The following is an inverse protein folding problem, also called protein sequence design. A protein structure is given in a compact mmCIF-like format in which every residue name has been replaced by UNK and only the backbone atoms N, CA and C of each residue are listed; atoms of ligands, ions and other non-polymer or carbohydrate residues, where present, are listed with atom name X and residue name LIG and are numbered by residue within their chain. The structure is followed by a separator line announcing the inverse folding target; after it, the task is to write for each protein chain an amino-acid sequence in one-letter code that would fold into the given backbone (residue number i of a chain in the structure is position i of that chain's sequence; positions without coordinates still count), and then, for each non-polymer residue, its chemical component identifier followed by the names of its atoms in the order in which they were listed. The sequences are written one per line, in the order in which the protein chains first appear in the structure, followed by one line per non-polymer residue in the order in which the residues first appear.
data_IF_812254667172
#
_entry.id   IF_812254667172
#
_cell.length_a   1.000
_cell.length_b   1.000
_cell.length_c   1.000
_cell.angle_alpha   90.00
_cell.angle_beta   90.00
_cell.angle_gamma   90.00
#
_symmetry.space_group_name_H-M   'P 1'
#
loop_
_entity.id
_entity.type
_entity.pdbx_description
1 polymer ?
#
# COMPACT_ATOMS: atom_id res chain seq x y z
N UNK A 1 -11.63 -2.60 10.81
CA UNK A 1 -10.17 -3.06 10.71
C UNK A 1 -9.01 -1.73 10.40
N UNK A 2 -8.89 -1.32 9.39
CA UNK A 2 -7.95 -0.57 9.03
C UNK A 2 -7.88 0.77 10.04
N UNK A 3 -9.01 1.41 10.89
CA UNK A 3 -8.91 2.03 12.12
C UNK A 3 -7.81 1.37 13.31
N UNK A 4 -8.16 0.14 13.41
CA UNK A 4 -7.86 -0.57 14.52
C UNK A 4 -5.89 -1.33 14.31
N UNK A 5 -5.84 -0.89 13.02
CA UNK A 5 -4.29 -1.15 12.41
C UNK A 5 -3.71 0.17 13.02
N UNK A 6 -4.78 0.86 12.57
CA UNK A 6 -3.54 2.09 12.93
C UNK A 6 -3.25 2.54 14.27
N UNK A 7 -4.07 1.93 15.23
CA UNK A 7 -3.94 1.94 16.49
C UNK A 7 -3.12 0.90 17.10
N UNK A 8 -3.28 0.11 16.82
CA UNK A 8 -1.61 -1.10 17.09
C UNK A 8 -0.48 -0.40 16.66
N UNK A 9 -0.72 0.27 14.89
CA UNK A 9 0.72 0.45 14.88
C UNK A 9 1.00 1.89 15.53
N UNK A 10 0.48 2.67 16.20
CA UNK A 10 0.86 3.74 17.04
C UNK A 10 0.87 3.26 18.70
N UNK A 11 0.18 1.98 18.82
CA UNK A 11 0.78 1.64 20.07
C UNK A 11 1.97 0.57 20.07
N UNK A 12 2.51 0.05 18.83
CA UNK A 12 3.54 -0.66 18.55
C UNK A 12 4.58 0.44 18.46
N UNK A 13 4.36 1.30 17.93
CA UNK A 13 5.90 2.93 18.10
C UNK A 13 5.89 3.35 19.29
N UNK A 14 5.60 3.35 20.13
CA UNK A 14 4.96 3.71 21.60
C UNK A 14 5.74 2.73 22.34
N UNK A 15 5.31 1.14 22.73
CA UNK A 15 5.79 0.32 22.79
C UNK A 15 7.22 -0.24 22.92
N UNK A 16 7.12 -0.06 21.37
CA UNK A 16 8.62 -0.58 20.93
C UNK A 16 9.70 0.46 20.39
N UNK A 17 10.98 0.47 21.03
CA UNK A 17 12.02 1.49 21.11
C UNK A 17 12.49 1.18 19.55
N UNK A 18 11.79 1.70 18.47
CA UNK A 18 12.26 1.81 17.16
C UNK A 18 13.28 2.65 16.88
N UNK A 19 13.97 2.42 16.02
CA UNK A 19 15.01 3.76 15.79
C UNK A 19 14.44 4.60 15.10
N UNK A 20 13.33 4.43 14.21
CA UNK A 20 12.86 5.60 13.73
C UNK A 20 11.41 6.42 14.39
N UNK A 21 11.23 5.88 15.63
CA UNK A 21 10.04 6.12 16.04
C UNK A 21 9.55 7.54 16.14
N UNK A 22 10.84 8.60 16.17
CA UNK A 22 10.98 10.14 16.39
C UNK A 22 10.75 10.95 15.38
N UNK A 23 11.28 9.76 14.45
CA UNK A 23 11.45 10.61 13.12
C UNK A 23 9.94 10.29 11.76
N UNK A 24 9.33 9.75 12.68
CA UNK A 24 8.10 8.64 11.38
C UNK A 24 7.13 9.26 12.32
N UNK A 25 5.41 10.11 11.77
CA UNK A 25 4.37 10.27 12.64
C UNK A 25 3.37 9.26 11.85
N UNK A 26 2.57 8.66 12.49
CA UNK A 26 1.32 7.69 11.93
C UNK A 26 0.33 8.29 11.64
N UNK A 27 -0.59 8.86 10.91
CA UNK A 27 -1.55 10.09 11.15
C UNK A 27 -2.86 9.31 10.88
N UNK A 28 -3.65 9.46 11.59
CA UNK A 28 -5.41 9.07 11.38
C UNK A 28 -5.72 9.08 9.95
N UNK A 29 -6.36 7.83 9.26
CA UNK A 29 -6.54 8.10 7.81
C UNK A 29 -7.35 9.51 7.81
N UNK A 30 -7.13 10.29 6.09
CA UNK A 30 -7.29 11.57 5.91
C UNK A 30 -8.42 11.74 4.98
N UNK A 31 -9.14 12.37 4.65
CA UNK A 31 -9.38 12.34 3.54
C UNK A 31 -8.84 12.59 2.47
N UNK A 32 -8.70 11.93 1.09
CA UNK A 32 -7.92 11.86 -0.15
C UNK A 32 -8.66 12.52 -0.88
N UNK A 33 -7.94 13.32 -2.13
CA UNK A 33 -8.41 13.80 -3.40
C UNK A 33 -7.73 13.01 -4.11
N UNK A 34 -8.36 12.83 -5.32
CA UNK A 34 -7.65 12.22 -6.74
C UNK A 34 -7.05 13.50 -7.54
N UNK A 35 -7.32 14.50 -7.39
CA UNK A 35 -6.45 15.62 -8.27
C UNK A 35 -6.76 17.08 -7.35
N UNK A 36 -6.06 18.07 -7.10
CA UNK A 36 -6.16 19.10 -6.76
C UNK A 36 -7.02 20.15 -6.56
N UNK A 37 -7.43 20.12 -7.32
CA UNK A 37 -8.91 21.00 -8.15
C UNK A 37 -10.40 20.42 -6.87
N UNK A 38 -9.88 19.33 -6.43
CA UNK A 38 -11.16 18.60 -5.92
C UNK A 38 -11.46 19.51 -4.68
N UNK A 39 -12.92 20.27 -4.62
CA UNK A 39 -12.75 21.20 -3.29
C UNK A 39 -14.18 19.89 -2.03
N UNK A 40 -14.43 19.06 -2.42
CA UNK A 40 -15.15 17.61 -1.82
C UNK A 40 -14.04 16.47 -2.13
N UNK A 41 -13.76 16.19 -1.04
CA UNK A 41 -12.78 14.91 -0.72
C UNK A 41 -13.42 13.81 -1.47
N UNK A 42 -12.45 13.00 -2.66
CA UNK A 42 -13.96 11.26 -3.33
C UNK A 42 -12.83 9.72 -2.47
N UNK A 43 -12.31 10.52 -1.17
CA UNK A 43 -11.75 8.97 -0.45
C UNK A 43 -11.59 9.46 0.69
N UNK A 44 -10.75 8.17 1.28
CA UNK A 44 -10.18 8.58 2.36
C UNK A 44 -8.54 7.79 1.91
N UNK A 45 -7.73 8.16 2.47
CA UNK A 45 -6.41 6.99 2.69
C UNK A 45 -6.42 6.15 3.86
N UNK A 46 -5.90 5.11 3.87
CA UNK A 46 -5.63 4.22 4.67
C UNK A 46 -5.26 4.41 5.93
N UNK A 47 -3.71 4.82 5.99
CA UNK A 47 -2.30 5.15 6.49
C UNK A 47 -1.10 6.29 5.82
N UNK A 48 -1.44 7.16 6.38
CA UNK A 48 -0.81 8.15 5.86
C UNK A 48 0.40 8.13 6.93
N UNK A 49 1.84 8.03 6.56
CA UNK A 49 2.48 8.70 6.88
C UNK A 49 3.53 9.10 6.53
N UNK A 50 3.98 10.34 7.79
CA UNK A 50 4.66 11.44 7.63
C UNK A 50 6.32 11.48 8.29
N UNK A 51 7.48 11.79 7.63
CA UNK A 51 8.27 11.82 8.22
C UNK A 51 8.95 12.86 8.41
N UNK A 52 9.79 13.48 9.75
CA UNK A 52 9.91 14.69 10.16
C UNK A 52 11.12 15.80 9.52
N UNK A 53 12.04 14.25 8.91
CA UNK A 53 13.33 15.03 8.37
C UNK A 53 12.62 15.34 7.10
N UNK A 54 11.65 14.90 6.51
CA UNK A 54 10.93 15.38 4.56
C UNK A 54 10.32 16.73 5.28
N UNK A 55 9.47 16.67 6.11
CA UNK A 55 8.62 17.94 6.52
C UNK A 55 9.94 19.18 7.21
N UNK A 56 11.32 19.10 7.60
CA UNK A 56 11.68 19.67 7.81
C UNK A 56 12.43 20.29 6.75
N UNK A 57 12.92 19.61 5.60
CA UNK A 57 13.50 19.70 4.35
C UNK A 57 12.74 20.27 3.14
N UNK A 58 11.30 20.18 2.94
CA UNK A 58 10.55 20.53 1.92
C UNK A 58 9.32 21.41 2.28
N UNK A 59 9.24 21.44 3.31
CA UNK A 59 7.96 22.46 3.86
C UNK A 59 6.85 21.39 3.10
N UNK A 60 6.90 20.09 2.89
CA UNK A 60 6.00 19.16 2.50
C UNK A 60 4.72 18.97 3.74
N UNK A 61 3.36 19.32 3.60
CA UNK A 61 2.53 19.11 4.57
C UNK A 61 1.57 17.64 4.14
N UNK A 62 1.79 17.42 2.90
CA UNK A 62 0.66 15.92 2.14
C UNK A 62 1.80 14.64 2.89
N UNK A 63 1.16 13.89 2.99
CA UNK A 63 1.49 12.20 3.26
C UNK A 63 2.81 11.71 2.88
N UNK A 64 3.95 11.97 3.13
CA UNK A 64 5.27 10.95 2.54
C UNK A 64 4.93 9.83 2.01
N UNK A 65 4.45 9.26 2.70
CA UNK A 65 3.97 7.62 2.33
C UNK A 65 2.03 7.41 2.48
N UNK A 66 1.66 6.33 2.10
CA UNK A 66 0.26 5.82 2.13
C UNK A 66 0.53 4.12 1.97
N UNK A 67 0.26 3.56 2.89
CA UNK A 67 0.41 2.42 3.40
C UNK A 67 -1.66 2.20 2.94
N UNK A 68 -1.60 1.75 1.52
CA UNK A 68 -2.83 1.35 0.55
C UNK A 68 -3.15 -0.25 2.15
N UNK A 69 -4.66 -0.57 2.17
CA UNK A 69 -4.91 -1.38 2.98
C UNK A 69 -5.78 -2.10 2.78
N UNK A 70 -5.97 -3.61 2.12
CA UNK A 70 -7.11 -4.29 1.49
C UNK A 70 -7.29 -5.73 2.35
N UNK A 71 -8.45 -6.14 2.37
CA UNK A 71 -8.61 -7.07 2.73
C UNK A 71 -8.74 -8.72 1.38
N UNK A 72 -7.98 -9.41 1.74
CA UNK A 72 -7.60 -10.77 0.51
C UNK A 72 -8.14 -12.33 1.52
N UNK A 73 -8.37 -12.86 0.65
CA UNK A 73 -8.14 -14.56 0.62
C UNK A 73 -8.05 -15.54 -0.59
N UNK A 74 -7.32 -16.55 0.39
CA UNK A 74 -6.60 -17.34 -1.30
C UNK A 74 -8.05 -18.01 -1.93
N UNK A 75 -7.86 -18.13 -3.59
CA UNK A 75 -9.10 -18.32 -3.85
C UNK A 75 -10.21 -17.68 -3.87
N UNK A 76 -10.15 -16.17 -3.62
CA UNK A 76 -11.53 -15.33 -3.70
C UNK A 76 -10.96 -14.33 -4.88
N UNK A 77 -11.59 -14.14 -6.24
CA UNK A 77 -11.41 -13.62 -7.13
C UNK A 77 -11.96 -12.53 -7.22
N UNK A 78 -12.67 -12.03 -6.16
CA UNK A 78 -13.37 -10.82 -6.16
C UNK A 78 -12.19 -10.18 -4.91
N UNK A 79 -11.49 -10.51 -4.11
CA UNK A 79 -10.92 -10.01 -3.46
C UNK A 79 -8.91 -9.74 -3.96
N UNK A 80 -9.10 -10.54 -4.95
CA UNK A 80 -7.81 -10.07 -5.52
C UNK A 80 -8.43 -9.01 -6.86
N UNK A 81 -9.40 -9.10 -7.68
CA UNK A 81 -9.83 -8.13 -8.27
C UNK A 81 -9.78 -6.81 -7.63
N UNK A 82 -10.22 -6.65 -6.19
CA UNK A 82 -10.49 -5.22 -5.58
C UNK A 82 -8.65 -5.23 -5.28
N UNK A 83 -8.09 -6.08 -4.65
CA UNK A 83 -6.62 -5.55 -4.41
C UNK A 83 -6.05 -4.76 -5.56
N UNK A 84 -6.13 -5.66 -6.88
CA UNK A 84 -5.43 -4.81 -7.55
C UNK A 84 -6.03 -3.34 -8.57
N UNK A 85 -7.17 -3.44 -8.67
CA UNK A 85 -8.52 -2.51 -9.57
C UNK A 85 -8.55 -0.91 -8.20
N UNK A 86 -9.13 -1.44 -6.99
CA UNK A 86 -8.95 -0.45 -6.05
C UNK A 86 -7.57 0.06 -4.93
N UNK A 87 -6.39 -0.45 -5.37
CA UNK A 87 -5.24 -0.96 -5.00
C UNK A 87 -3.89 -0.50 -5.86
N UNK A 88 -3.32 -1.49 -6.26
CA UNK A 88 -2.14 -0.92 -6.99
C UNK A 88 -2.79 -0.46 -8.40
N UNK A 89 -4.04 0.08 -9.18
CA UNK A 89 -4.37 0.68 -10.09
C UNK A 89 -4.21 2.29 -9.85
N UNK A 90 -4.85 2.13 -8.23
CA UNK A 90 -4.65 3.63 -7.72
C UNK A 90 -3.25 4.26 -7.29
N UNK A 91 -2.41 3.64 -7.59
CA UNK A 91 -1.23 4.09 -7.68
C UNK A 91 -0.21 4.00 -8.80
N UNK A 92 -0.97 3.76 -9.88
CA UNK A 92 -0.48 3.82 -11.68
C UNK A 92 -1.08 4.77 -11.89
N UNK A 93 -2.46 5.49 -11.62
CA UNK A 93 -2.96 6.70 -11.96
C UNK A 93 -2.54 7.65 -10.94
N UNK A 94 -1.64 7.57 -10.01
CA UNK A 94 -0.94 8.62 -9.17
C UNK A 94 -1.92 9.03 -7.93
N UNK A 95 -3.39 8.34 -8.30
CA UNK A 95 -3.76 8.92 -6.67
C UNK A 95 -2.87 8.65 -4.99
N UNK A 96 -2.24 7.66 -4.98
CA UNK A 96 -0.95 7.62 -4.34
C UNK A 96 0.07 7.81 -5.21
N UNK A 97 1.21 8.36 -3.97
CA UNK A 97 2.73 8.70 -4.64
C UNK A 97 2.85 9.03 -5.93
N UNK A 98 1.53 10.12 -6.37
CA UNK A 98 2.47 10.63 -7.46
C UNK A 98 4.02 11.02 -7.56
N UNK A 99 4.45 11.91 -6.75
CA UNK A 99 6.13 12.18 -6.79
C UNK A 99 7.08 10.88 -6.57
N UNK A 100 6.40 10.10 -5.91
CA UNK A 100 7.62 9.22 -5.51
C UNK A 100 7.41 7.25 -6.53
N UNK A 101 8.70 7.03 -6.67
CA UNK A 101 9.05 5.84 -7.39
C UNK A 101 8.30 4.38 -6.61
N UNK A 102 8.01 4.31 -5.84
CA UNK A 102 7.58 3.37 -4.48
C UNK A 102 6.37 3.44 -3.67
N UNK A 103 5.41 2.87 -4.10
CA UNK A 103 4.35 2.44 -3.29
C UNK A 103 4.55 1.43 -2.16
N UNK A 104 3.26 1.43 -1.03
CA UNK A 104 3.07 0.62 -0.18
C UNK A 104 1.34 -0.40 0.20
N UNK A 105 1.66 -1.16 0.05
CA UNK A 105 0.40 -1.94 0.31
C UNK A 105 0.28 -2.85 1.18
N UNK A 106 -0.68 -3.25 2.32
CA UNK A 106 -0.64 -4.21 3.20
C UNK A 106 -2.01 -5.53 2.84
N UNK A 107 -2.27 -6.04 2.74
CA UNK A 107 -3.30 -7.29 2.47
C UNK A 107 -3.50 -8.05 3.51
N UNK A 108 -4.69 -7.74 4.41
CA UNK A 108 -5.17 -8.69 5.35
C UNK A 108 -5.85 -9.67 4.93
N UNK A 109 -4.89 -11.16 5.42
CA UNK A 109 -5.45 -12.11 4.99
C UNK A 109 -6.29 -12.92 6.06
N UNK A 110 -7.97 -13.38 5.07
CA UNK A 110 -8.98 -13.49 6.13
C UNK A 110 -8.95 -15.07 5.87
N UNK A 111 -8.73 -15.60 4.74
CA UNK A 111 -8.06 -17.36 4.84
C UNK A 111 -6.77 -17.55 3.81
N UNK A 112 -6.47 -18.14 4.26
CA UNK A 112 -5.68 -19.69 3.32
C UNK A 112 -3.96 -18.80 3.61
N UNK A 113 -3.28 -19.07 2.63
CA UNK A 113 -1.82 -18.78 2.70
C UNK A 113 -1.31 -17.86 1.96
N UNK A 114 0.07 -16.66 2.05
CA UNK A 114 0.33 -15.65 1.69
C UNK A 114 0.16 -15.96 0.53
N UNK A 115 1.08 -17.47 -0.33
CA UNK A 115 1.52 -17.49 -1.68
C UNK A 115 -0.23 -17.87 -1.95
N UNK A 116 -0.85 -18.31 -1.89
CA UNK A 116 -1.95 -18.85 -2.46
C UNK A 116 -2.90 -17.29 -2.51
N UNK A 117 -2.85 -16.00 -1.89
CA UNK A 117 -3.45 -15.10 -1.99
C UNK A 117 -2.75 -14.66 -2.99
N UNK A 118 -1.20 -14.53 -3.10
CA UNK A 118 -0.53 -13.86 -4.67
C UNK A 118 -0.76 -15.08 -5.70
N UNK A 119 -0.95 -15.86 -5.58
CA UNK A 119 -1.37 -16.23 -6.52
C UNK A 119 -2.66 -16.19 -7.75
N UNK A 120 -3.42 -15.92 -6.76
CA UNK A 120 -4.41 -15.01 -6.86
C UNK A 120 -4.53 -13.54 -7.69
N UNK A 121 -4.26 -13.08 -6.80
CA UNK A 121 -3.59 -11.55 -7.66
C UNK A 121 -2.97 -12.06 -9.15
N UNK A 122 -1.94 -12.74 -9.15
CA UNK A 122 -1.13 -12.60 -9.91
C UNK A 122 -2.02 -13.32 -11.05
N UNK A 123 -2.81 -14.44 -10.91
CA UNK A 123 -4.36 -14.88 -12.06
C UNK A 123 -4.93 -14.12 -12.57
N UNK A 124 -4.99 -12.96 -11.63
CA UNK A 124 -5.93 -11.56 -12.05
C UNK A 124 -5.44 -11.16 -13.03
N UNK A 125 -3.92 -10.42 -12.72
CA UNK A 125 -3.49 -9.58 -13.37
C UNK A 125 -2.79 -10.49 -14.77
N UNK A 126 -2.71 -11.48 -15.03
CA UNK A 126 -1.90 -12.43 -16.26
C UNK A 126 -3.36 -12.97 -16.86
N UNK A 127 -5.09 -12.72 -16.26
CA UNK A 127 -5.88 -12.82 -16.76
C UNK A 127 -6.11 -11.14 -17.96
N UNK A 128 -5.44 -10.42 -17.34
CA UNK A 128 -5.90 -8.39 -18.06
C UNK A 128 -4.26 -8.57 -18.64
N UNK A 129 -4.04 -9.25 -19.56
CA UNK A 129 -2.77 -9.43 -19.89
C UNK A 129 -1.22 -8.54 -19.10
N UNK A 130 -1.61 -8.68 -17.86
CA UNK A 130 -0.52 -7.61 -17.10
C UNK A 130 0.71 -8.77 -16.52
N UNK A 131 1.27 -9.45 -17.27
CA UNK A 131 2.23 -10.87 -16.58
C UNK A 131 3.32 -9.90 -16.04
N UNK A 132 4.07 -9.11 -16.78
CA UNK A 132 5.25 -8.31 -16.16
C UNK A 132 4.69 -7.77 -15.26
N UNK A 133 3.89 -7.51 -14.35
CA UNK A 133 3.16 -6.43 -13.29
C UNK A 133 2.71 -7.64 -12.18
N UNK A 134 3.31 -9.37 -12.60
CA UNK A 134 3.20 -10.11 -11.05
C UNK A 134 3.78 -9.76 -9.70
N UNK A 135 3.65 -9.85 -8.99
CA UNK A 135 4.11 -10.08 -7.69
C UNK A 135 4.96 -11.29 -7.44
N UNK A 136 6.02 -11.18 -6.97
CA UNK A 136 7.72 -11.70 -6.60
C UNK A 136 7.59 -11.81 -5.07
N UNK A 137 8.79 -12.66 -4.66
CA UNK A 137 8.82 -12.83 -3.58
C UNK A 137 9.92 -11.05 -3.26
N UNK A 138 9.51 -9.94 -1.95
CA UNK A 138 10.54 -9.23 -1.82
C UNK A 138 12.01 -9.67 -1.33
N UNK A 139 12.84 -9.24 -1.38
CA UNK A 139 14.15 -9.32 -0.58
C UNK A 139 14.34 -8.57 0.39
N UNK A 140 13.14 -8.24 0.43
CA UNK A 140 13.19 -7.56 2.07
C UNK A 140 12.42 -8.02 3.01
N UNK A 141 13.73 -8.02 4.32
CA UNK A 141 12.88 -8.88 5.57
C UNK A 141 12.43 -10.65 5.20
N UNK A 142 11.70 -11.20 6.50
CA UNK A 142 10.95 -12.70 6.28
C UNK A 142 10.19 -12.68 5.09
N UNK A 143 10.83 -13.17 3.79
CA UNK A 143 10.54 -13.38 2.69
C UNK A 143 9.28 -13.89 2.42
N UNK A 144 8.61 -14.69 2.93
CA UNK A 144 7.23 -15.52 3.36
C UNK A 144 6.21 -14.01 3.86
N UNK A 145 6.39 -13.00 3.47
CA UNK A 145 5.26 -12.16 3.89
C UNK A 145 5.48 -11.24 2.97
N UNK A 146 6.81 -10.47 2.71
CA UNK A 146 6.82 -9.43 1.81
C UNK A 146 6.89 -9.68 0.09
N UNK A 147 6.15 -9.04 -0.62
CA UNK A 147 6.59 -9.20 -1.82
C UNK A 147 6.28 -8.09 -2.71
N UNK A 148 6.68 -7.81 -3.86
CA UNK A 148 7.26 -6.90 -4.62
C UNK A 148 6.39 -7.06 -5.98
N UNK A 149 5.92 -5.52 -7.01
CA UNK A 149 5.79 -5.88 -8.49
C UNK A 149 6.28 -4.69 -9.10
N UNK A 150 6.25 -4.29 -9.81
CA UNK A 150 5.88 -2.90 -11.01
C UNK A 150 5.12 -2.66 -12.11
N UNK A 151 4.65 -1.46 -11.63
CA UNK A 151 3.79 -1.36 -12.62
C UNK A 151 3.71 0.51 -13.29
N UNK A 152 3.30 0.24 -14.96
CA UNK A 152 3.64 1.78 -15.71
C UNK A 152 2.42 2.20 -15.17
N UNK A 153 2.96 3.75 -14.78
CA UNK A 153 1.97 4.82 -14.83
C UNK A 153 0.75 5.29 -15.74
N UNK A 154 -0.19 5.61 -15.64
CA UNK A 154 -1.16 5.67 -16.98
C UNK A 154 -0.90 6.94 -17.35
N UNK A 155 -0.48 7.71 -16.36
CA UNK A 155 0.39 9.41 -17.32
C UNK A 155 1.57 9.43 -17.71
N UNK A 156 2.35 8.91 -17.71
CA UNK A 156 3.41 8.97 -18.14
C UNK A 156 4.71 7.94 -18.96
N UNK A 157 4.08 6.46 -18.00
CA UNK A 157 4.75 5.30 -18.61
C UNK A 157 5.45 5.23 -17.55
N UNK A 158 5.79 5.68 -16.29
CA UNK A 158 6.73 5.66 -15.50
C UNK A 158 6.84 4.59 -14.83
N UNK A 159 7.87 3.73 -14.43
CA UNK A 159 7.07 2.45 -13.26
C UNK A 159 6.89 3.17 -12.70
N UNK A 160 5.90 2.77 -11.44
CA UNK A 160 6.23 2.45 -9.95
C UNK A 160 6.10 1.15 -9.40
N UNK A 161 7.10 0.86 -8.35
CA UNK A 161 7.25 -0.55 -7.24
C UNK A 161 6.84 -0.29 -6.37
N UNK A 162 5.80 -1.25 -6.39
CA UNK A 162 4.87 -1.39 -4.61
C UNK A 162 5.38 -2.69 -4.12
N UNK A 163 5.97 -2.22 -2.96
CA UNK A 163 5.80 -3.42 -2.07
C UNK A 163 4.47 -3.97 -1.06
N UNK A 164 4.16 -4.93 -0.86
CA UNK A 164 3.44 -5.54 -0.53
C UNK A 164 3.60 -5.90 1.15
N UNK A 165 2.93 -6.18 1.77
CA UNK A 165 2.86 -7.18 2.82
C UNK A 165 1.41 -8.01 3.08
N UNK A 166 1.72 -8.97 3.41
CA UNK A 166 0.40 -9.98 3.26
C UNK A 166 0.86 -10.80 4.58
N UNK A 167 -0.34 -10.01 5.52
CA UNK A 167 -0.46 -10.44 6.84
C UNK A 167 -1.42 -11.12 7.27
N UNK A 168 -1.22 -12.15 7.70
CA UNK A 168 -2.34 -13.09 8.23
C UNK A 168 -2.79 -12.42 9.40
N UNK A 169 -4.64 -12.18 9.96
CA UNK A 169 -4.74 -12.14 10.42
C UNK A 169 -5.22 -13.12 11.47
N UNK A 170 -5.07 -13.27 12.58
CA UNK A 170 -5.45 -14.01 13.93
C UNK A 170 -6.27 -13.44 14.78
#
# INVERSE_FOLDING_TARGET
MTECLRDAMRTALVRHRFPWRKTMIIAPGTESRSQPDMTVPDGRTDIPLFLTRVFVRSGEHDPHAILECKRVAAGDATLAREYVVEGIDRFRIGKYAENHRRGFMVGYILAGTPQGVVDGINAYLIGRSRRPETLSSSPIADAQVFWESEHPRTADGRPIAVQHALLVVA
#
